data_IF_268062737871
#
_entry.id   IF_268062737871
#
_cell.length_a   1.000
_cell.length_b   1.000
_cell.length_c   1.000
_cell.angle_alpha   90.00
_cell.angle_beta   90.00
_cell.angle_gamma   90.00
#
_symmetry.space_group_name_H-M   'P 1'
#
loop_
_entity.id
_entity.type
_entity.pdbx_description
1 polymer ?
#
# COMPACT_ATOMS: atom_id res chain seq x y z
N UNK A 1 -8.49 -12.11 10.94
CA UNK A 1 -9.48 -13.05 10.10
C UNK A 1 -8.35 -13.06 8.47
N UNK A 2 -8.45 -11.95 7.73
CA UNK A 2 -7.80 -12.17 6.15
C UNK A 2 -6.62 -13.12 6.16
N UNK A 3 -6.05 -13.00 6.86
CA UNK A 3 -4.27 -13.62 7.06
C UNK A 3 -4.82 -15.35 6.97
N UNK A 4 -5.22 -15.66 7.91
CA UNK A 4 -6.31 -17.33 7.77
C UNK A 4 -6.70 -17.16 6.61
N UNK A 5 -7.26 -16.45 5.92
CA UNK A 5 -8.74 -16.80 4.23
C UNK A 5 -7.52 -16.75 3.28
N UNK A 6 -6.11 -15.88 3.36
CA UNK A 6 -4.89 -16.08 2.42
C UNK A 6 -4.06 -17.28 2.34
N UNK A 7 -3.91 -18.31 3.57
CA UNK A 7 -2.75 -19.11 3.94
C UNK A 7 -1.84 -18.72 4.46
N UNK A 8 -2.00 -17.52 5.52
CA UNK A 8 -0.64 -16.90 5.62
C UNK A 8 -0.23 -17.35 7.12
N UNK A 9 0.79 -17.80 7.65
CA UNK A 9 1.48 -18.38 8.56
C UNK A 9 1.60 -17.20 9.75
N UNK A 10 1.31 -17.32 11.07
CA UNK A 10 1.87 -16.44 11.55
C UNK A 10 3.22 -16.47 12.06
N UNK A 11 4.72 -15.72 12.10
CA UNK A 11 5.97 -15.96 12.22
C UNK A 11 6.39 -14.59 13.46
N UNK A 12 5.49 -15.02 14.42
CA UNK A 12 5.42 -13.30 15.42
C UNK A 12 4.76 -12.37 15.31
N UNK A 13 5.61 -11.20 14.78
CA UNK A 13 5.16 -9.88 14.45
C UNK A 13 4.56 -9.74 12.75
N UNK A 14 4.99 -11.06 12.02
CA UNK A 14 4.69 -11.06 10.90
C UNK A 14 3.52 -12.37 10.03
N UNK A 15 3.07 -12.15 9.17
CA UNK A 15 2.38 -12.80 8.83
C UNK A 15 3.10 -13.46 7.08
N UNK A 16 3.36 -14.96 7.05
CA UNK A 16 3.96 -15.15 5.77
C UNK A 16 3.70 -16.01 4.73
N UNK A 17 3.85 -15.84 3.98
CA UNK A 17 3.31 -16.96 2.71
C UNK A 17 4.70 -17.64 2.08
N UNK A 18 3.82 -18.67 1.53
CA UNK A 18 5.00 -19.21 0.23
C UNK A 18 5.38 -17.98 -0.51
N UNK A 19 5.92 -17.85 -1.06
CA UNK A 19 6.41 -16.95 -2.60
C UNK A 19 6.02 -17.66 -3.89
N UNK A 20 5.79 -19.05 -4.17
CA UNK A 20 5.81 -19.54 -5.13
C UNK A 20 3.78 -19.90 -4.89
N UNK A 21 2.96 -19.51 -4.62
CA UNK A 21 1.50 -19.70 -4.65
C UNK A 21 1.24 -18.22 -4.26
N UNK A 22 1.93 -16.90 -4.20
CA UNK A 22 1.33 -15.57 -4.27
C UNK A 22 0.72 -15.25 -5.46
N UNK A 23 0.95 -16.02 -6.89
CA UNK A 23 0.81 -15.36 -7.99
C UNK A 23 -1.01 -16.19 -8.24
N UNK A 24 -1.35 -17.21 -7.24
CA UNK A 24 -2.79 -17.45 -7.37
C UNK A 24 -3.72 -17.17 -6.10
N UNK A 25 -2.66 -16.44 -5.62
CA UNK A 25 -3.64 -16.27 -4.22
C UNK A 25 -4.93 -15.46 -4.73
N UNK A 26 -6.57 -15.31 -3.87
CA UNK A 26 -7.45 -14.56 -4.49
C UNK A 26 -6.73 -12.82 -4.03
N UNK A 27 -7.66 -12.17 -4.74
CA UNK A 27 -7.65 -10.58 -4.07
C UNK A 27 -8.59 -10.34 -3.44
N UNK A 28 -8.28 -9.65 -2.91
CA UNK A 28 -8.91 -8.66 -1.34
C UNK A 28 -9.72 -7.13 -1.66
N UNK A 29 -11.17 -7.48 -1.43
CA UNK A 29 -11.82 -6.48 -2.14
C UNK A 29 -12.19 -5.71 -0.86
N UNK A 30 -11.80 -4.56 -1.01
CA UNK A 30 -12.89 -3.60 -0.01
C UNK A 30 -14.42 -3.12 -0.38
N UNK A 31 -15.30 -2.99 -0.27
CA UNK A 31 -16.45 -2.23 -0.31
C UNK A 31 -16.77 -1.50 -0.27
N UNK A 32 -16.45 -0.14 -0.24
CA UNK A 32 -16.76 1.56 -0.18
C UNK A 32 -18.01 1.97 -0.95
N UNK A 33 -19.22 2.75 -0.61
CA UNK A 33 -20.01 3.33 -1.28
C UNK A 33 -20.26 2.41 -2.62
N UNK A 34 -20.86 0.94 -2.63
CA UNK A 34 -20.99 0.06 -3.72
C UNK A 34 -19.98 0.14 -5.26
N UNK A 35 -18.86 1.03 -4.69
CA UNK A 35 -17.77 0.46 -5.54
C UNK A 35 -16.73 -0.60 -4.59
N UNK A 36 -16.30 -1.61 -5.75
CA UNK A 36 -15.15 -2.64 -5.25
C UNK A 36 -13.53 -1.82 -5.37
N UNK A 37 -12.76 -1.89 -4.55
CA UNK A 37 -11.70 -1.65 -4.31
C UNK A 37 -10.65 -2.76 -4.05
N UNK A 38 -10.19 -3.61 -5.31
CA UNK A 38 -9.60 -4.82 -5.73
C UNK A 38 -7.93 -4.68 -5.02
N UNK A 39 -7.72 -5.22 -4.32
CA UNK A 39 -5.94 -5.45 -4.22
C UNK A 39 -5.84 -6.47 -4.05
N UNK A 40 -5.23 -6.89 -5.54
CA UNK A 40 -4.66 -8.11 -6.01
C UNK A 40 -3.21 -8.82 -5.36
N UNK A 41 -2.98 -9.95 -5.11
CA UNK A 41 -1.86 -10.53 -4.29
C UNK A 41 -0.32 -9.81 -4.04
N UNK A 42 0.13 -9.49 -5.77
CA UNK A 42 1.18 -8.47 -5.86
C UNK A 42 1.25 -7.03 -5.23
N UNK A 43 -0.16 -7.05 -4.56
CA UNK A 43 -0.02 -5.33 -4.07
C UNK A 43 -0.40 -5.32 -2.55
N UNK A 44 -0.64 -6.64 -1.78
CA UNK A 44 -0.58 -6.99 -0.23
C UNK A 44 0.01 -7.88 0.05
N UNK A 45 1.31 -8.56 -0.61
CA UNK A 45 2.34 -9.40 -0.21
C UNK A 45 3.14 -8.63 -0.62
N UNK A 46 4.53 -8.63 0.54
CA UNK A 46 5.37 -7.71 0.45
C UNK A 46 6.57 -8.65 0.47
N UNK A 47 7.49 -8.57 -0.72
CA UNK A 47 8.63 -9.37 -0.82
C UNK A 47 9.88 -8.63 -0.10
N UNK A 48 10.55 -9.40 1.20
CA UNK A 48 11.54 -8.95 1.47
C UNK A 48 13.00 -9.65 1.30
N UNK A 49 13.83 -9.27 1.14
CA UNK A 49 15.38 -10.13 1.12
C UNK A 49 15.44 -10.83 2.76
N UNK A 50 15.79 -12.15 3.02
CA UNK A 50 16.03 -12.66 4.03
C UNK A 50 17.10 -13.63 4.15
N UNK A 51 17.64 -14.17 4.69
CA UNK A 51 18.66 -14.94 5.08
C UNK A 51 17.99 -16.37 4.11
N UNK A 52 19.02 -16.44 3.64
CA UNK A 52 18.36 -17.73 2.36
C UNK A 52 17.96 -17.39 1.26
N UNK A 53 17.34 -16.31 0.90
CA UNK A 53 16.17 -15.55 -0.25
C UNK A 53 15.44 -14.57 -0.17
N UNK A 54 14.20 -15.08 -0.60
CA UNK A 54 12.92 -13.74 -0.32
C UNK A 54 12.03 -14.09 0.16
N UNK A 55 11.40 -13.86 1.64
CA UNK A 55 10.24 -14.14 2.03
C UNK A 55 9.58 -13.44 1.50
N UNK A 56 7.87 -13.86 1.57
CA UNK A 56 6.90 -12.74 1.17
C UNK A 56 5.56 -13.51 2.52
N UNK A 57 5.80 -11.50 2.87
CA UNK A 57 5.08 -11.14 4.36
C UNK A 57 3.65 -10.54 3.42
N UNK A 58 2.93 -10.78 3.85
CA UNK A 58 1.30 -10.28 4.22
C UNK A 58 1.69 -8.76 5.23
N UNK A 59 0.90 -7.92 4.41
CA UNK A 59 0.99 -6.38 5.04
C UNK A 59 -0.56 -6.27 5.44
N UNK A 60 -0.95 -7.43 5.98
CA UNK A 60 -2.39 -7.08 6.89
C UNK A 60 -2.12 -7.17 8.29
N UNK A 61 -2.65 -5.99 9.11
CA UNK A 61 -2.39 -6.20 10.86
C UNK A 61 -3.24 -6.43 11.14
N UNK A 62 -3.64 -7.63 12.23
CA UNK A 62 -4.86 -7.61 12.50
C UNK A 62 -4.67 -6.97 13.93
N UNK A 63 -5.86 -6.23 14.68
CA UNK A 63 -6.07 -5.75 15.85
C UNK A 63 -7.04 -6.32 16.48
N UNK A 64 -7.42 -7.20 18.04
CA UNK A 64 -8.59 -7.32 18.51
C UNK A 64 -9.60 -6.41 19.27
N UNK A 65 -8.21 -5.21 19.24
CA UNK A 65 -8.97 -3.89 20.19
C UNK A 65 -9.62 -3.47 19.15
N UNK A 66 -9.34 -3.73 17.52
CA UNK A 66 -9.75 -2.36 16.70
C UNK A 66 -11.27 -2.64 16.45
N UNK A 67 -12.09 -1.95 16.25
CA UNK A 67 -13.56 -2.30 15.60
C UNK A 67 -13.84 -1.55 14.45
N UNK A 68 -12.53 -1.42 13.43
CA UNK A 68 -12.61 -0.99 12.04
C UNK A 68 -11.51 -1.01 11.23
N UNK A 69 -11.48 -1.19 9.70
CA UNK A 69 -10.13 -1.18 9.36
C UNK A 69 -9.33 0.31 9.12
N UNK A 70 -8.15 -0.04 9.09
CA UNK A 70 -7.13 1.18 8.44
C UNK A 70 -7.12 1.12 7.19
N UNK A 71 -7.02 1.85 6.50
CA UNK A 71 -6.89 1.46 4.79
C UNK A 71 -5.37 2.64 4.77
N UNK A 72 -4.02 1.58 4.81
CA UNK A 72 -2.76 2.35 4.89
C UNK A 72 -2.16 2.26 3.85
N UNK A 73 -1.42 2.21 3.63
CA UNK A 73 0.03 2.75 2.25
C UNK A 73 -0.57 1.60 1.53
N UNK A 74 -0.66 0.32 1.50
CA UNK A 74 -0.88 -0.65 0.37
C UNK A 74 -2.36 -0.14 -0.15
N UNK A 75 -3.13 0.74 0.45
CA UNK A 75 -4.53 0.87 -0.27
C UNK A 75 -4.13 2.30 -0.88
N UNK A 76 -3.38 3.14 -0.23
CA UNK A 76 -3.42 4.58 -0.69
C UNK A 76 -2.22 4.56 -1.88
N UNK A 77 -1.15 3.02 -2.14
CA UNK A 77 -0.36 3.52 -3.23
C UNK A 77 -1.10 2.47 -4.31
N UNK A 78 -1.90 1.87 -4.74
CA UNK A 78 -2.92 1.27 -5.07
C UNK A 78 -4.06 2.57 -5.99
N UNK A 79 -5.17 2.95 -4.93
CA UNK A 79 -5.63 4.19 -4.80
C UNK A 79 -5.18 5.68 -4.29
N UNK A 80 -5.05 6.35 -5.49
CA UNK A 80 -4.93 7.71 -5.10
C UNK A 80 -6.18 8.72 -4.07
N UNK A 81 -5.73 8.97 -3.21
CA UNK A 81 -6.71 9.20 -2.15
C UNK A 81 -6.64 11.03 -1.78
N UNK A 82 -8.12 11.69 -1.98
CA UNK A 82 -8.15 13.04 -1.52
C UNK A 82 -8.76 13.34 -0.61
N UNK A 83 -8.54 14.16 0.39
CA UNK A 83 -8.97 14.49 1.52
C UNK A 83 -9.58 16.08 1.04
N UNK A 84 -11.11 15.92 0.93
CA UNK A 84 -11.13 17.20 0.77
C UNK A 84 -11.76 17.30 2.35
N UNK A 85 -11.28 18.39 2.90
CA UNK A 85 -11.90 18.80 4.52
C UNK A 85 -12.80 19.91 3.91
N UNK A 86 -12.70 20.65 2.95
CA UNK A 86 -13.67 21.95 3.01
C UNK A 86 -15.44 21.07 2.15
N UNK A 87 -15.42 19.87 2.04
CA UNK A 87 -16.34 19.43 1.91
C UNK A 87 -16.46 17.77 3.20
N UNK A 88 -16.02 17.50 3.64
CA UNK A 88 -15.50 16.54 4.74
C UNK A 88 -15.71 15.23 4.34
N UNK A 89 -15.15 14.96 3.29
CA UNK A 89 -15.35 13.60 2.10
C UNK A 89 -13.98 13.94 1.64
N UNK A 90 -13.99 11.93 1.40
CA UNK A 90 -12.42 11.34 0.94
C UNK A 90 -13.22 10.66 -0.48
N UNK A 91 -12.20 11.11 -1.52
CA UNK A 91 -11.69 10.72 -2.86
C UNK A 91 -11.22 9.60 -3.28
N UNK A 92 -11.11 8.66 -4.07
CA UNK A 92 -10.26 7.69 -4.62
C UNK A 92 -10.34 7.88 -6.17
N UNK A 93 -9.11 7.60 -6.39
CA UNK A 93 -9.15 7.17 -7.57
C UNK A 93 -7.86 6.08 -7.91
N UNK A 94 -7.92 5.30 -9.55
CA UNK A 94 -6.89 4.20 -9.50
C UNK A 94 -5.64 4.81 -9.49
N UNK A 95 -4.58 4.72 -9.08
CA UNK A 95 -3.55 5.27 -9.16
C UNK A 95 -2.42 4.83 -10.48
N UNK A 96 -1.54 6.03 -11.15
CA UNK A 96 -1.00 5.38 -12.45
C UNK A 96 -0.11 4.61 -11.95
N UNK A 97 -0.32 3.09 -12.34
CA UNK A 97 0.21 1.77 -12.22
C UNK A 97 1.64 2.07 -13.08
N UNK A 98 2.86 3.20 -12.47
CA UNK A 98 4.32 2.86 -13.60
C UNK A 98 5.35 2.74 -12.73
N UNK A 99 5.84 1.75 -12.70
CA UNK A 99 7.41 1.59 -12.12
C UNK A 99 8.08 2.56 -12.39
N UNK A 100 8.59 3.13 -11.35
CA UNK A 100 9.06 4.63 -11.53
C UNK A 100 9.49 4.48 -12.84
N UNK A 101 9.26 5.01 -14.09
CA UNK A 101 10.08 5.77 -14.73
C UNK A 101 10.94 6.86 -14.16
N UNK A 102 11.89 6.51 -13.91
CA UNK A 102 13.18 7.51 -13.50
C UNK A 102 12.93 8.63 -14.55
N UNK A 103 12.03 9.45 -14.19
CA UNK A 103 11.80 10.71 -15.06
C UNK A 103 13.29 10.65 -14.82
N UNK A 104 14.08 11.33 -15.86
CA UNK A 104 15.56 11.90 -15.96
C UNK A 104 15.28 12.86 -15.32
N UNK A 105 15.07 13.12 -14.32
CA UNK A 105 15.15 14.51 -13.33
C UNK A 105 16.23 15.53 -13.96
N UNK A 106 15.07 16.40 -14.73
CA UNK A 106 16.20 17.54 -15.79
C UNK A 106 16.74 18.39 -14.36
N UNK A 107 17.58 18.36 -14.22
CA UNK A 107 18.35 18.95 -12.66
C UNK A 107 17.00 20.35 -12.54
N UNK A 108 16.64 21.24 -13.42
CA UNK A 108 15.72 21.57 -13.32
C UNK A 108 14.44 21.24 -12.31
N UNK A 109 13.93 19.93 -12.31
CA UNK A 109 12.96 19.67 -11.96
C UNK A 109 13.31 19.03 -10.14
N UNK A 110 14.90 18.93 -10.35
CA UNK A 110 14.89 18.74 -8.63
C UNK A 110 15.21 19.80 -8.57
N UNK A 111 15.93 20.82 -9.00
CA UNK A 111 16.23 22.60 -8.08
C UNK A 111 14.76 22.49 -7.32
N UNK A 112 13.28 22.38 -8.30
CA UNK A 112 11.96 23.27 -8.35
C UNK A 112 11.58 22.05 -6.78
N UNK A 113 11.86 20.76 -6.97
CA UNK A 113 11.19 19.78 -5.77
C UNK A 113 12.11 20.08 -4.77
N UNK A 114 13.89 20.58 -4.55
CA UNK A 114 14.23 21.05 -3.84
C UNK A 114 13.61 22.53 -2.96
N UNK A 115 13.41 23.57 -4.15
CA UNK A 115 12.84 24.40 -3.18
C UNK A 115 11.53 24.11 -2.89
N UNK A 116 10.82 23.61 -3.23
CA UNK A 116 9.29 22.82 -2.97
C UNK A 116 9.27 22.64 -1.27
N UNK A 117 10.41 21.54 -1.12
CA UNK A 117 10.86 20.72 0.32
C UNK A 117 11.65 21.54 1.06
N UNK A 118 12.14 22.53 0.95
CA UNK A 118 12.71 23.72 1.30
C UNK A 118 11.55 24.86 2.08
N UNK A 119 10.90 25.10 1.02
CA UNK A 119 9.59 26.41 1.33
C UNK A 119 8.55 25.46 2.47
N UNK A 120 8.14 24.29 2.39
CA UNK A 120 7.55 23.65 3.03
C UNK A 120 7.97 22.44 4.74
N UNK A 121 9.39 22.94 4.57
CA UNK A 121 9.95 22.31 5.30
C UNK A 121 10.65 23.47 6.61
N UNK A 122 10.82 24.88 5.79
CA UNK A 122 11.62 26.00 6.59
C UNK A 122 9.81 26.54 7.29
N UNK A 123 8.58 26.14 6.91
CA UNK A 123 6.85 26.63 7.38
C UNK A 123 7.17 26.19 8.56
N UNK A 124 7.94 25.40 9.33
CA UNK A 124 7.31 25.11 10.64
C UNK A 124 8.82 25.93 11.53
#
# INVERSE_FOLDING_TARGET
QINRAIGAQNAGELYIVDCSVVASMPNVSFVINNRFFVLRPQDYILRVAASGGVACVSTFVGSDSLTFYILGDVFMRKYYTVFDMGNNRIGFADSVSGAPTMLSMSTTFLIVLLQIVYLFCNKQ
#
